data_IF_025936763732
#
_entry.id   IF_025936763732
#
_cell.length_a   1.000
_cell.length_b   1.000
_cell.length_c   1.000
_cell.angle_alpha   90.00
_cell.angle_beta   90.00
_cell.angle_gamma   90.00
#
_symmetry.space_group_name_H-M   'P 1'
#
loop_
_entity.id
_entity.type
_entity.pdbx_description
1 polymer ?
#
# COMPACT_ATOMS: atom_id res chain seq x y z
N UNK A 1 38.39 95.48 21.76
CA UNK A 1 37.05 94.29 22.37
C UNK A 1 36.36 93.89 21.13
N UNK A 2 36.59 92.47 21.49
CA UNK A 2 35.70 91.79 20.22
C UNK A 2 36.16 92.00 18.81
N UNK A 3 36.79 90.60 18.70
CA UNK A 3 36.82 89.15 19.02
C UNK A 3 35.79 88.26 17.92
N UNK A 4 35.68 87.79 16.63
CA UNK A 4 35.05 87.41 15.81
C UNK A 4 35.68 86.73 14.89
N UNK A 5 35.33 85.35 15.24
CA UNK A 5 36.16 84.07 14.63
C UNK A 5 35.73 83.42 12.77
N UNK A 6 36.73 83.47 12.43
CA UNK A 6 36.96 82.90 10.73
C UNK A 6 36.47 81.42 11.55
N UNK A 7 35.63 81.06 10.71
CA UNK A 7 35.34 79.39 9.98
C UNK A 7 35.87 78.94 9.16
N UNK A 8 37.19 78.36 8.82
CA UNK A 8 37.25 77.51 7.56
C UNK A 8 36.22 76.46 7.23
N UNK A 9 35.75 75.83 6.72
CA UNK A 9 35.04 75.17 6.48
C UNK A 9 35.75 73.80 5.23
N UNK A 10 36.00 73.15 5.78
CA UNK A 10 36.93 71.76 5.59
C UNK A 10 36.39 71.32 4.31
N UNK A 11 36.47 71.01 3.07
CA UNK A 11 35.50 70.34 1.98
C UNK A 11 36.22 69.20 1.73
N UNK A 12 35.51 67.72 2.22
CA UNK A 12 35.66 66.61 2.54
C UNK A 12 35.91 65.93 1.37
N UNK A 13 37.15 65.71 0.32
CA UNK A 13 37.06 64.87 -1.14
C UNK A 13 36.50 63.36 -1.14
N UNK A 14 35.18 63.56 -1.23
CA UNK A 14 34.13 62.01 -1.71
C UNK A 14 35.10 61.06 -2.48
N UNK A 15 35.21 60.25 -1.68
CA UNK A 15 36.26 58.84 -2.51
C UNK A 15 35.22 57.97 -2.68
N UNK A 16 35.38 57.74 -4.22
CA UNK A 16 34.56 57.33 -5.22
C UNK A 16 34.81 55.44 -5.50
N UNK A 17 34.14 54.75 -4.43
CA UNK A 17 34.52 53.55 -4.39
C UNK A 17 33.80 52.62 -5.81
N UNK A 18 34.61 52.30 -6.67
CA UNK A 18 34.18 51.60 -7.75
C UNK A 18 33.08 50.27 -7.05
N UNK A 19 32.13 49.65 -7.79
CA UNK A 19 31.45 48.38 -7.41
C UNK A 19 32.35 47.14 -7.93
N UNK A 20 32.65 46.43 -6.93
CA UNK A 20 33.01 45.10 -7.32
C UNK A 20 32.16 44.15 -7.67
N UNK A 21 33.06 43.24 -8.94
CA UNK A 21 31.88 42.37 -9.90
C UNK A 21 31.44 41.13 -9.76
N UNK A 22 29.55 41.03 -9.11
CA UNK A 22 29.52 40.19 -8.34
C UNK A 22 29.73 38.74 -9.10
N UNK A 23 30.57 37.64 -8.32
CA UNK A 23 30.37 36.26 -8.82
C UNK A 23 29.09 35.58 -8.62
N UNK A 24 28.76 34.98 -9.86
CA UNK A 24 27.01 34.44 -10.36
C UNK A 24 27.32 33.02 -9.22
N UNK A 25 25.56 33.19 -8.25
CA UNK A 25 25.74 32.09 -6.78
C UNK A 25 25.50 30.86 -7.79
N UNK A 26 26.17 30.00 -7.85
CA UNK A 26 25.52 28.65 -7.91
C UNK A 26 24.10 28.33 -7.35
N UNK A 27 22.90 28.24 -8.77
CA UNK A 27 21.75 28.08 -8.39
C UNK A 27 21.95 26.66 -7.47
N UNK A 28 21.55 26.41 -6.40
CA UNK A 28 20.96 25.10 -5.66
C UNK A 28 20.02 24.31 -6.56
N UNK A 29 20.41 24.07 -7.32
CA UNK A 29 19.36 22.68 -7.86
C UNK A 29 18.70 21.76 -7.13
N UNK A 30 17.12 21.95 -6.78
CA UNK A 30 16.45 21.61 -5.34
C UNK A 30 15.98 20.47 -6.49
N UNK A 31 16.34 19.25 -6.26
CA UNK A 31 15.98 17.71 -6.92
C UNK A 31 14.92 17.46 -5.81
N UNK A 32 13.54 17.94 -6.74
CA UNK A 32 12.24 18.04 -6.16
C UNK A 32 11.87 16.09 -6.17
N UNK A 33 12.33 15.00 -5.09
CA UNK A 33 12.05 13.78 -5.18
C UNK A 33 10.23 13.59 -5.31
N UNK A 34 9.90 13.19 -6.17
CA UNK A 34 8.14 12.96 -6.22
C UNK A 34 7.95 11.24 -6.23
N UNK A 35 7.61 10.87 -5.24
CA UNK A 35 6.81 9.74 -5.17
C UNK A 35 5.13 9.52 -5.72
N UNK A 36 4.84 8.51 -6.71
CA UNK A 36 3.49 8.65 -6.91
C UNK A 36 2.95 7.43 -5.59
N UNK A 37 1.84 8.12 -5.34
CA UNK A 37 1.28 6.82 -3.78
C UNK A 37 -0.02 6.14 -5.30
N UNK A 38 0.09 4.79 -4.68
CA UNK A 38 -0.38 4.05 -5.53
C UNK A 38 -1.40 3.94 -4.54
N UNK A 39 -2.70 3.44 -5.42
CA UNK A 39 -3.98 3.40 -4.60
C UNK A 39 -3.85 2.07 -3.76
N UNK A 40 -3.31 1.81 -2.63
CA UNK A 40 -3.51 1.13 -1.55
C UNK A 40 -4.29 1.30 -0.60
N UNK A 41 -4.88 1.03 0.09
CA UNK A 41 -5.70 1.17 1.87
C UNK A 41 -4.45 1.57 2.68
N UNK A 42 -3.44 0.95 2.49
CA UNK A 42 -1.60 0.86 3.25
C UNK A 42 -1.00 2.47 2.89
N UNK A 43 -0.99 2.72 2.09
CA UNK A 43 -0.40 4.20 1.40
C UNK A 43 -1.67 5.77 1.99
N UNK A 44 -2.29 5.31 1.89
CA UNK A 44 -3.64 6.79 2.74
C UNK A 44 -3.42 6.90 4.68
N UNK A 45 -2.80 5.57 4.75
CA UNK A 45 -1.83 5.64 6.43
C UNK A 45 -1.15 6.34 6.30
N UNK A 46 0.42 6.35 5.69
CA UNK A 46 1.27 7.49 5.45
C UNK A 46 0.69 8.92 5.18
N UNK A 47 -0.56 9.13 4.66
CA UNK A 47 -0.70 11.04 4.66
C UNK A 47 -1.38 10.96 5.72
N UNK A 48 -1.87 10.46 6.80
CA UNK A 48 -2.37 10.36 8.54
C UNK A 48 -0.93 10.77 9.53
N UNK A 49 0.43 10.74 8.69
CA UNK A 49 0.87 10.79 9.85
C UNK A 49 2.08 11.99 9.58
N UNK A 50 1.74 12.99 9.25
CA UNK A 50 2.50 14.13 8.50
C UNK A 50 2.82 15.27 9.64
N UNK A 51 2.22 15.47 11.14
CA UNK A 51 2.60 16.49 11.81
C UNK A 51 2.71 16.48 13.13
N UNK A 52 4.60 16.71 13.38
CA UNK A 52 4.62 16.21 14.55
C UNK A 52 4.81 15.26 16.02
N UNK A 53 5.01 15.06 16.96
CA UNK A 53 5.72 13.41 17.67
C UNK A 53 4.76 12.75 18.16
N UNK A 54 3.91 13.38 17.51
CA UNK A 54 1.69 12.53 17.45
C UNK A 54 2.37 11.79 16.30
N UNK A 55 2.85 12.02 15.51
CA UNK A 55 3.12 11.29 14.00
C UNK A 55 3.03 9.86 14.06
N UNK A 56 4.00 9.29 15.08
CA UNK A 56 4.90 7.82 15.41
C UNK A 56 4.06 7.41 15.95
N UNK A 57 2.73 8.00 17.22
CA UNK A 57 1.67 7.21 17.53
C UNK A 57 0.85 6.74 16.79
N UNK A 58 0.45 7.70 16.35
CA UNK A 58 -0.94 7.57 14.89
C UNK A 58 -0.59 6.40 13.62
N UNK A 59 1.22 6.16 13.10
CA UNK A 59 1.04 5.49 12.35
C UNK A 59 1.24 4.05 13.38
N UNK A 60 1.94 4.04 14.77
CA UNK A 60 1.57 2.58 15.50
C UNK A 60 0.57 2.44 15.77
N UNK A 61 -1.12 3.06 15.64
CA UNK A 61 -2.04 2.70 15.93
C UNK A 61 -2.66 2.22 14.57
N UNK A 62 -2.16 2.90 13.25
CA UNK A 62 -2.46 2.13 12.47
C UNK A 62 -2.16 1.43 12.13
N UNK A 63 -0.91 1.33 12.02
CA UNK A 63 -0.31 -0.75 11.56
C UNK A 63 -1.36 -1.28 12.60
N UNK A 64 -1.09 -1.00 13.98
CA UNK A 64 -2.06 -2.42 14.97
C UNK A 64 -3.34 -2.47 14.77
N UNK A 65 -3.82 -1.44 14.40
CA UNK A 65 -5.56 -1.58 13.81
C UNK A 65 -5.49 -2.47 12.31
N UNK A 66 -4.77 -2.24 11.24
CA UNK A 66 -4.57 -3.23 10.22
C UNK A 66 -4.12 -4.65 10.91
N UNK A 67 -3.12 -4.93 11.06
CA UNK A 67 -2.90 -5.94 11.67
C UNK A 67 -4.25 -6.82 12.51
N UNK A 68 -4.54 -5.85 13.13
CA UNK A 68 -6.28 -6.35 13.78
C UNK A 68 -6.95 -7.00 13.18
N UNK A 69 -7.40 -6.00 11.76
CA UNK A 69 -8.06 -6.43 10.39
C UNK A 69 -7.47 -7.48 9.61
N UNK A 70 -6.42 -7.63 9.85
CA UNK A 70 -5.86 -8.48 8.92
C UNK A 70 -6.34 -10.14 9.67
N UNK A 71 -5.98 -10.25 11.15
CA UNK A 71 -6.02 -11.22 12.01
C UNK A 71 -7.39 -11.64 12.25
N UNK A 72 -8.43 -10.60 12.36
CA UNK A 72 -10.00 -10.91 12.22
C UNK A 72 -10.09 -11.87 10.78
N UNK A 73 -9.68 -10.75 9.48
CA UNK A 73 -10.21 -11.48 8.02
C UNK A 73 -8.91 -13.17 8.33
N UNK A 74 -8.48 -12.98 8.75
CA UNK A 74 -7.65 -14.55 8.69
C UNK A 74 -8.16 -15.39 9.22
N UNK A 75 -8.66 -15.33 10.73
CA UNK A 75 -9.81 -15.94 11.61
C UNK A 75 -10.79 -16.33 10.85
N UNK A 76 -11.81 -15.76 10.60
CA UNK A 76 -12.95 -16.11 9.85
C UNK A 76 -12.72 -16.85 8.70
N UNK A 77 -11.37 -16.42 8.14
CA UNK A 77 -11.54 -17.60 6.84
C UNK A 77 -10.84 -18.84 7.36
N UNK A 78 -10.14 -18.45 8.32
CA UNK A 78 -10.08 -20.18 9.31
C UNK A 78 -11.20 -21.12 9.52
N UNK A 79 -12.07 -20.06 10.36
CA UNK A 79 -13.05 -20.68 10.69
C UNK A 79 -14.38 -21.38 9.82
N UNK A 80 -14.21 -20.72 8.90
CA UNK A 80 -15.51 -20.89 8.04
C UNK A 80 -14.81 -21.91 6.71
N UNK A 81 -13.06 -21.84 6.33
CA UNK A 81 -12.97 -22.60 5.29
C UNK A 81 -12.19 -23.79 5.69
N UNK A 82 -11.43 -23.61 7.24
CA UNK A 82 -10.83 -24.37 7.08
C UNK A 82 -11.13 -26.42 8.62
N UNK A 83 -12.51 -25.80 8.42
CA UNK A 83 -13.48 -26.64 9.39
C UNK A 83 -13.52 -27.87 8.27
N UNK A 84 -12.87 -28.58 7.63
CA UNK A 84 -12.96 -30.09 7.05
C UNK A 84 -13.27 -30.84 8.03
N UNK A 85 -14.73 -31.06 8.02
CA UNK A 85 -15.51 -32.18 8.28
C UNK A 85 -15.87 -33.32 7.02
N UNK A 86 -15.40 -33.94 6.98
CA UNK A 86 -15.83 -35.10 5.61
C UNK A 86 -16.75 -35.20 5.93
N UNK A 87 -17.54 -35.20 4.49
CA UNK A 87 -19.15 -35.72 4.83
C UNK A 87 -19.18 -37.17 5.27
N UNK A 88 -20.28 -37.09 5.94
CA UNK A 88 -20.96 -38.40 6.24
C UNK A 88 -20.80 -39.32 4.85
N UNK A 89 -20.86 -40.57 5.29
CA UNK A 89 -20.93 -41.62 4.44
C UNK A 89 -22.41 -41.70 3.59
N UNK A 90 -23.80 -41.57 3.80
CA UNK A 90 -24.93 -40.55 3.74
C UNK A 90 -25.23 -39.34 2.24
N UNK A 91 -24.24 -39.15 3.24
CA UNK A 91 -24.20 -37.37 2.31
C UNK A 91 -23.10 -37.74 0.67
N UNK A 92 -22.38 -38.45 0.92
CA UNK A 92 -20.94 -38.52 -0.25
C UNK A 92 -22.24 -39.49 -1.39
N UNK A 93 -22.87 -40.82 -0.79
CA UNK A 93 -23.59 -41.67 -1.29
C UNK A 93 -24.78 -41.04 -1.81
N UNK A 94 -25.44 -40.40 -1.43
CA UNK A 94 -26.48 -39.11 -2.13
C UNK A 94 -26.02 -38.57 -3.04
N UNK A 95 -25.01 -37.46 -2.77
CA UNK A 95 -24.15 -36.83 -3.94
C UNK A 95 -23.73 -37.73 -5.18
N UNK A 96 -23.36 -39.02 -4.95
CA UNK A 96 -22.92 -39.79 -5.83
C UNK A 96 -23.78 -39.97 -7.01
N UNK A 97 -25.06 -40.18 -6.41
CA UNK A 97 -26.80 -40.86 -6.93
C UNK A 97 -27.22 -39.54 -7.88
N UNK A 98 -27.37 -38.53 -7.30
CA UNK A 98 -28.12 -37.18 -7.69
C UNK A 98 -27.06 -36.22 -8.48
N UNK A 99 -26.04 -35.59 -7.84
CA UNK A 99 -25.68 -34.65 -8.82
C UNK A 99 -24.07 -35.36 -9.60
N UNK A 100 -23.41 -36.58 -8.91
CA UNK A 100 -22.25 -36.37 -9.39
C UNK A 100 -22.45 -37.35 -11.27
N UNK A 101 -23.92 -37.83 -11.40
CA UNK A 101 -24.11 -38.16 -12.81
C UNK A 101 -25.44 -36.79 -13.58
N UNK A 102 -25.59 -35.90 -12.87
CA UNK A 102 -26.10 -34.93 -13.57
C UNK A 102 -25.67 -34.35 -15.09
N UNK A 103 -25.97 -34.05 -15.97
CA UNK A 103 -25.15 -33.78 -17.14
C UNK A 103 -25.28 -32.18 -16.87
N UNK A 104 -26.28 -31.25 -16.17
CA UNK A 104 -25.33 -30.24 -16.13
C UNK A 104 -24.25 -29.37 -15.57
N UNK A 105 -23.30 -30.80 -14.69
CA UNK A 105 -22.30 -30.51 -14.41
C UNK A 105 -20.96 -31.51 -15.25
N UNK A 106 -21.73 -32.31 -16.17
CA UNK A 106 -21.13 -32.73 -17.02
C UNK A 106 -19.57 -32.01 -18.00
N UNK A 107 -18.75 -32.55 -17.54
CA UNK A 107 -17.82 -31.97 -18.67
C UNK A 107 -18.17 -31.57 -20.46
N UNK A 108 -18.06 -30.29 -20.63
CA UNK A 108 -19.12 -30.33 -21.72
C UNK A 108 -18.25 -30.53 -23.19
N UNK A 109 -16.29 -30.62 -22.70
CA UNK A 109 -15.94 -31.28 -24.08
C UNK A 109 -15.71 -32.97 -24.01
N UNK A 110 -16.19 -33.70 -22.95
CA UNK A 110 -15.91 -35.18 -23.16
C UNK A 110 -17.12 -35.87 -23.00
N UNK A 111 -18.05 -34.98 -22.46
CA UNK A 111 -19.63 -35.71 -22.06
C UNK A 111 -19.09 -36.71 -20.36
N UNK A 112 -18.39 -36.58 -20.09
CA UNK A 112 -17.87 -37.10 -18.49
C UNK A 112 -18.23 -36.62 -17.48
N UNK A 113 -19.08 -37.78 -16.69
CA UNK A 113 -20.09 -37.14 -14.80
C UNK A 113 -18.60 -36.94 -14.14
N UNK A 114 -19.12 -36.07 -13.09
CA UNK A 114 -18.31 -35.99 -12.16
C UNK A 114 -18.09 -37.13 -11.60
N UNK A 115 -18.67 -37.93 -11.20
CA UNK A 115 -18.35 -38.99 -10.82
C UNK A 115 -17.13 -39.77 -11.64
N UNK A 116 -17.13 -40.30 -13.05
CA UNK A 116 -16.57 -40.31 -13.40
C UNK A 116 -15.21 -39.79 -13.39
N UNK A 117 -14.98 -38.57 -13.63
CA UNK A 117 -13.97 -37.69 -13.40
C UNK A 117 -13.51 -37.97 -12.10
N UNK A 118 -13.71 -37.85 -10.92
CA UNK A 118 -13.33 -38.69 -9.43
C UNK A 118 -12.46 -39.59 -9.76
N UNK A 119 -13.51 -40.80 -10.00
CA UNK A 119 -12.89 -42.18 -10.33
C UNK A 119 -11.94 -42.39 -11.02
N UNK A 120 -11.12 -41.42 -11.93
CA UNK A 120 -10.46 -41.43 -12.69
C UNK A 120 -9.36 -40.94 -12.24
N UNK A 121 -9.39 -40.20 -11.60
CA UNK A 121 -8.30 -39.13 -10.72
C UNK A 121 -8.01 -38.09 -11.23
N UNK A 122 -9.19 -37.28 -11.77
CA UNK A 122 -8.91 -36.36 -13.56
C UNK A 122 -8.16 -34.80 -12.63
N UNK A 123 -7.06 -34.43 -13.79
CA UNK A 123 -6.07 -33.67 -13.08
C UNK A 123 -7.15 -32.01 -13.06
N UNK A 124 -8.33 -31.93 -14.13
CA UNK A 124 -8.92 -30.74 -14.40
C UNK A 124 -9.69 -30.91 -12.84
N UNK A 125 -10.28 -31.71 -11.81
CA UNK A 125 -10.50 -31.85 -10.70
C UNK A 125 -9.84 -31.38 -9.43
N UNK A 126 -9.47 -30.48 -8.76
CA UNK A 126 -8.80 -29.88 -7.93
C UNK A 126 -9.73 -31.09 -6.76
N UNK A 127 -10.36 -31.75 -6.69
CA UNK A 127 -10.58 -32.66 -5.19
C UNK A 127 -10.49 -34.19 -6.13
N UNK A 128 -10.09 -34.32 -6.96
CA UNK A 128 -9.97 -35.41 -7.53
C UNK A 128 -8.86 -36.39 -7.27
N UNK A 129 -7.76 -35.71 -6.75
CA UNK A 129 -6.89 -36.10 -6.65
C UNK A 129 -6.12 -36.08 -5.20
N UNK A 130 -6.72 -35.28 -4.59
CA UNK A 130 -6.12 -35.34 -3.14
C UNK A 130 -7.31 -35.91 -2.31
N UNK A 131 -8.16 -36.96 -1.94
CA UNK A 131 -8.54 -37.64 -1.33
C UNK A 131 -7.86 -38.53 -0.41
#
# INVERSE_FOLDING_TARGET
GEGVFEHCGDGEAQMHSTPEPQRPRPSMTVESWSYQLQDSVWEATLLLGATDFSTSVSILVGLFMTAMVQLLVCSVAFACFTDEKFPEVADVEKWRYSVAHDQAWADPSTGASLANMVCRSDNSLSVATNQ
#
